data_IF_068280049609
#
_entry.id   IF_068280049609
#
_cell.length_a   1.000
_cell.length_b   1.000
_cell.length_c   1.000
_cell.angle_alpha   90.00
_cell.angle_beta   90.00
_cell.angle_gamma   90.00
#
_symmetry.space_group_name_H-M   'P 1'
#
loop_
_entity.id
_entity.type
_entity.pdbx_description
1 polymer ?
#
# COMPACT_ATOMS: atom_id res chain seq x y z
N UNK A 1 13.11 -3.58 5.27
CA UNK A 1 12.04 -3.19 4.79
C UNK A 1 10.89 -2.68 5.33
N UNK A 2 9.67 -2.08 4.58
CA UNK A 2 8.93 -1.26 5.21
C UNK A 2 7.48 -1.18 4.01
N UNK A 3 6.34 -0.75 4.66
CA UNK A 3 5.79 -0.51 3.67
C UNK A 3 4.03 0.16 4.85
N UNK A 4 3.38 1.22 4.45
CA UNK A 4 2.05 0.89 4.85
C UNK A 4 0.98 0.20 4.36
N UNK A 5 0.22 -0.18 5.89
CA UNK A 5 -0.93 -0.95 5.23
C UNK A 5 -2.13 -0.29 5.59
N UNK A 6 -3.06 -0.22 4.92
CA UNK A 6 -4.41 0.20 5.05
C UNK A 6 -5.20 -1.18 5.39
N UNK A 7 -5.77 -0.74 6.47
CA UNK A 7 -6.51 -1.89 7.90
C UNK A 7 -7.95 -1.81 7.47
N UNK A 8 -8.73 -2.71 7.58
CA UNK A 8 -10.08 -2.45 8.10
C UNK A 8 -10.46 -1.40 9.22
N UNK A 9 -11.51 -0.73 9.20
CA UNK A 9 -11.57 0.24 10.74
C UNK A 9 -12.38 -0.40 11.59
N UNK A 10 -12.72 -1.48 11.38
CA UNK A 10 -13.85 -2.38 12.63
C UNK A 10 -11.79 -3.12 13.15
N UNK A 11 -11.46 -2.85 14.33
CA UNK A 11 -10.72 -3.48 14.93
C UNK A 11 -10.65 -5.24 14.88
N UNK A 12 -11.57 -6.04 15.36
CA UNK A 12 -11.47 -7.06 14.93
C UNK A 12 -10.84 -7.93 13.89
N UNK A 13 -11.47 -7.10 12.30
CA UNK A 13 -11.54 -7.43 11.71
C UNK A 13 -9.80 -7.09 10.65
N UNK A 14 -9.21 -5.67 11.63
CA UNK A 14 -7.88 -5.25 11.33
C UNK A 14 -7.33 -5.80 11.88
N UNK A 15 -7.45 -6.17 13.12
CA UNK A 15 -6.63 -7.80 13.73
C UNK A 15 -6.26 -8.75 12.95
N UNK A 16 -7.13 -9.46 12.59
CA UNK A 16 -7.51 -10.89 11.70
C UNK A 16 -6.71 -10.43 10.40
N UNK A 17 -6.55 -9.05 9.80
CA UNK A 17 -5.82 -9.11 8.63
C UNK A 17 -4.47 -9.05 9.07
N UNK A 18 -4.08 -8.80 9.92
CA UNK A 18 -2.59 -8.89 10.47
C UNK A 18 -2.18 -9.54 10.87
N UNK A 19 -2.97 -10.90 11.62
CA UNK A 19 -2.66 -12.18 12.40
C UNK A 19 -2.12 -12.94 10.69
N UNK A 20 -3.28 -12.80 9.76
CA UNK A 20 -2.70 -13.22 8.44
C UNK A 20 -1.52 -12.95 7.65
N UNK A 21 -1.29 -11.98 7.83
CA UNK A 21 0.23 -10.97 7.32
C UNK A 21 1.31 -11.87 7.59
N UNK A 22 1.26 -11.59 9.32
CA UNK A 22 1.83 -12.12 10.50
C UNK A 22 2.16 -13.72 10.10
N UNK A 23 1.35 -14.69 9.68
CA UNK A 23 1.54 -16.12 9.67
C UNK A 23 2.51 -16.15 8.12
N UNK A 24 2.05 -15.46 7.39
CA UNK A 24 2.43 -15.17 6.25
C UNK A 24 4.38 -14.59 6.47
N UNK A 25 4.08 -13.69 6.63
CA UNK A 25 5.59 -13.03 7.76
C UNK A 25 6.71 -14.30 7.89
N UNK A 26 6.02 -15.33 8.54
CA UNK A 26 6.61 -16.33 9.33
C UNK A 26 7.10 -17.51 8.33
N UNK A 27 6.19 -17.82 7.67
CA UNK A 27 5.98 -18.76 6.49
C UNK A 27 7.13 -18.39 5.83
N UNK A 28 7.39 -17.08 5.25
CA UNK A 28 8.52 -16.83 4.52
C UNK A 28 9.99 -16.65 5.02
N UNK A 29 9.95 -16.84 6.25
CA UNK A 29 11.15 -16.53 7.10
C UNK A 29 11.81 -15.36 6.99
N UNK A 30 10.67 -13.98 7.24
CA UNK A 30 11.00 -13.19 7.63
C UNK A 30 10.81 -12.61 9.06
N UNK A 31 11.36 -11.94 9.48
CA UNK A 31 11.87 -11.24 10.71
C UNK A 31 10.46 -9.98 11.03
N UNK A 32 9.44 -10.04 12.02
CA UNK A 32 8.71 -8.74 12.21
C UNK A 32 10.08 -8.08 13.14
N UNK A 33 10.03 -6.84 12.61
CA UNK A 33 11.05 -5.43 13.54
C UNK A 33 9.93 -4.92 14.57
N UNK A 34 9.05 -4.70 13.49
CA UNK A 34 7.58 -3.84 14.67
C UNK A 34 6.71 -2.91 13.54
N UNK A 35 6.10 -2.40 14.09
CA UNK A 35 4.38 -1.75 13.63
C UNK A 35 4.82 -0.12 14.37
N UNK A 36 4.79 0.64 13.26
CA UNK A 36 4.14 2.40 13.86
C UNK A 36 3.01 2.73 13.98
N UNK A 37 2.34 3.27 14.01
CA UNK A 37 1.13 4.07 13.71
C UNK A 37 2.02 5.09 12.87
N UNK A 38 0.57 5.56 11.26
CA UNK A 38 0.91 6.07 10.68
C UNK A 38 0.32 7.87 11.06
N UNK A 39 1.17 8.83 11.49
CA UNK A 39 0.51 9.68 11.77
C UNK A 39 -0.60 9.92 10.81
N UNK A 40 -1.91 10.63 11.08
CA UNK A 40 -2.60 11.14 9.77
C UNK A 40 -3.43 12.42 10.32
N UNK A 41 -3.94 13.22 10.01
CA UNK A 41 -4.85 14.43 9.86
C UNK A 41 -5.52 14.41 9.17
N UNK A 42 -7.00 14.05 9.65
CA UNK A 42 -8.64 14.07 8.73
C UNK A 42 -9.05 15.28 8.66
N UNK A 43 -8.59 16.28 9.18
CA UNK A 43 -9.54 17.30 9.62
C UNK A 43 -9.79 18.07 8.29
N UNK A 44 -8.92 18.09 7.42
CA UNK A 44 -9.17 18.94 5.99
C UNK A 44 -9.79 17.77 4.72
N UNK A 45 -9.85 16.71 4.69
CA UNK A 45 -10.26 15.70 3.97
C UNK A 45 -11.38 15.63 3.59
N UNK A 46 -12.07 15.64 2.48
CA UNK A 46 -13.55 15.95 2.23
C UNK A 46 -14.40 13.98 2.78
N UNK A 47 -16.08 14.93 2.75
CA UNK A 47 -17.11 13.92 3.94
C UNK A 47 -16.68 12.34 2.87
N UNK A 48 -16.66 11.95 1.67
CA UNK A 48 -17.02 11.26 0.77
C UNK A 48 -15.24 10.22 0.92
N UNK A 49 -13.98 10.66 1.18
CA UNK A 49 -12.94 10.47 1.07
C UNK A 49 -12.84 9.73 3.28
N UNK A 50 -13.19 10.97 4.07
CA UNK A 50 -13.55 9.89 5.63
C UNK A 50 -14.19 9.28 5.58
N UNK A 51 -15.06 8.66 5.01
CA UNK A 51 -16.61 7.67 4.70
C UNK A 51 -15.38 6.94 4.54
N UNK A 52 -14.70 6.81 3.73
CA UNK A 52 -13.80 5.40 3.20
C UNK A 52 -12.54 5.41 3.80
N UNK A 53 -12.14 6.32 4.68
CA UNK A 53 -10.77 5.69 5.02
C UNK A 53 -10.41 4.57 5.70
N UNK A 54 -9.26 4.29 5.45
CA UNK A 54 -8.95 2.51 5.99
C UNK A 54 -8.35 3.45 7.23
N UNK A 55 -7.77 2.81 8.35
CA UNK A 55 -6.77 2.54 9.06
C UNK A 55 -5.62 2.39 8.36
N UNK A 56 -4.60 2.94 9.44
CA UNK A 56 -2.83 2.77 9.18
C UNK A 56 -2.03 2.43 9.85
N UNK A 57 -1.29 1.38 9.15
CA UNK A 57 -0.09 1.19 9.90
C UNK A 57 1.06 1.30 9.40
N UNK A 58 2.12 1.36 10.10
CA UNK A 58 3.43 1.11 9.17
C UNK A 58 4.39 -0.61 9.62
N UNK A 59 4.35 -1.29 8.67
CA UNK A 59 4.68 -2.46 9.21
C UNK A 59 6.58 -2.10 8.64
N UNK A 60 7.42 -2.86 9.73
CA UNK A 60 8.70 -2.87 9.78
C UNK A 60 9.06 -4.36 9.14
N UNK A 61 9.78 -4.94 8.64
CA UNK A 61 10.55 -6.32 8.54
C UNK A 61 11.80 -6.41 8.23
N UNK A 62 12.50 -7.45 8.75
CA UNK A 62 13.93 -8.24 8.01
C UNK A 62 14.37 -9.47 7.61
N UNK A 63 15.22 -9.47 7.67
CA UNK A 63 15.43 -10.98 7.37
C UNK A 63 17.34 -10.81 7.34
N UNK A 64 18.20 -11.88 7.26
CA UNK A 64 19.34 -11.90 7.00
C UNK A 64 19.61 -12.39 5.18
N UNK A 65 19.60 -11.20 4.80
CA UNK A 65 19.63 -11.63 3.21
C UNK A 65 19.78 -10.62 2.44
N UNK A 66 20.43 -10.76 1.28
CA UNK A 66 21.34 -9.66 0.35
C UNK A 66 19.87 -9.03 0.04
N UNK A 67 20.18 -7.31 -0.04
CA UNK A 67 19.13 -6.94 -0.42
C UNK A 67 18.16 -6.85 -1.38
N UNK A 68 18.42 -7.34 -2.74
CA UNK A 68 17.57 -7.53 -3.97
C UNK A 68 16.73 -9.22 -3.40
N UNK A 69 17.33 -9.90 -2.51
CA UNK A 69 16.29 -11.09 -2.16
C UNK A 69 15.42 -10.67 -0.76
N UNK A 70 16.03 -9.83 -0.70
CA UNK A 70 14.91 -9.07 0.37
C UNK A 70 13.55 -8.80 -0.21
N UNK A 71 13.92 -7.37 -1.32
CA UNK A 71 12.98 -7.13 -2.18
C UNK A 71 11.87 -8.12 -2.98
N UNK A 72 12.72 -8.98 -3.01
CA UNK A 72 11.71 -10.23 -3.81
C UNK A 72 10.81 -10.83 -2.58
N UNK A 73 11.64 -11.14 -1.46
CA UNK A 73 10.87 -11.39 -0.46
C UNK A 73 9.70 -10.96 0.27
N UNK A 74 10.10 -9.72 0.52
CA UNK A 74 8.68 -8.39 0.45
C UNK A 74 7.64 -8.76 -0.40
N UNK A 75 7.79 -8.86 -1.94
CA UNK A 75 7.28 -8.73 -2.98
C UNK A 75 6.32 -9.84 -2.90
N UNK A 76 6.60 -10.95 -2.53
CA UNK A 76 5.51 -12.32 -2.07
C UNK A 76 4.73 -12.19 -0.70
N UNK A 77 5.70 -11.72 0.24
CA UNK A 77 5.00 -11.72 1.41
C UNK A 77 3.72 -10.58 1.10
N UNK A 78 3.71 -9.53 0.59
CA UNK A 78 2.65 -9.04 0.14
C UNK A 78 1.59 -9.57 -0.95
N UNK A 79 2.00 -10.03 -1.80
CA UNK A 79 0.96 -10.59 -2.62
C UNK A 79 -0.07 -11.46 -1.96
N UNK A 80 1.16 -12.34 -1.08
CA UNK A 80 0.58 -13.78 -0.19
C UNK A 80 -0.75 -13.26 0.33
N UNK A 81 -0.14 -12.15 1.31
CA UNK A 81 -1.39 -11.09 2.47
C UNK A 81 -2.30 -11.18 1.20
N UNK A 82 -2.52 -10.14 0.12
CA UNK A 82 -2.98 -9.49 -0.46
C UNK A 82 -4.31 -10.81 -0.92
N UNK A 83 -3.40 -11.96 -1.55
CA UNK A 83 -4.76 -12.76 -1.86
C UNK A 83 -5.15 -13.94 -0.63
N UNK A 84 -4.60 -14.27 0.29
CA UNK A 84 -5.22 -14.77 1.50
C UNK A 84 -6.15 -13.67 2.46
N UNK A 85 -5.93 -12.69 2.25
CA UNK A 85 -7.45 -12.06 2.71
C UNK A 85 -8.42 -11.76 2.31
N UNK A 86 -7.85 -11.39 0.37
CA UNK A 86 -9.46 -11.54 -0.42
C UNK A 86 -10.12 -12.78 -0.27
N UNK A 87 -9.21 -14.02 -0.12
CA UNK A 87 -10.11 -14.89 -0.23
C UNK A 87 -10.95 -15.51 1.46
N UNK A 88 -10.19 -14.77 2.22
CA UNK A 88 -11.25 -15.02 3.57
C UNK A 88 -12.47 -14.30 4.07
N UNK A 89 -12.72 -14.78 4.97
CA UNK A 89 -14.51 -14.27 5.51
C UNK A 89 -14.65 -13.36 6.26
N UNK A 90 -13.29 -11.97 6.43
CA UNK A 90 -13.16 -11.08 7.14
C UNK A 90 -14.22 -10.03 6.41
N UNK A 91 -15.04 -9.15 6.90
CA UNK A 91 -16.41 -8.98 6.62
C UNK A 91 -15.59 -7.46 6.11
N UNK A 92 -14.85 -6.54 6.33
CA UNK A 92 -14.17 -5.66 5.73
C UNK A 92 -12.90 -5.80 5.20
N UNK A 93 -12.86 -6.73 4.63
CA UNK A 93 -11.37 -7.47 3.59
C UNK A 93 -11.12 -6.20 2.71
N UNK A 94 -12.36 -5.66 1.73
CA UNK A 94 -11.96 -4.56 1.03
C UNK A 94 -11.24 -3.13 1.06
N UNK A 95 -11.03 -2.88 2.32
CA UNK A 95 -10.22 -1.91 3.07
C UNK A 95 -8.82 -2.07 2.83
N UNK A 96 -8.67 -3.33 2.97
CA UNK A 96 -6.88 -4.10 3.19
C UNK A 96 -5.99 -4.10 1.95
N UNK A 97 -5.03 -3.36 2.03
CA UNK A 97 -4.70 -2.73 0.70
C UNK A 97 -2.88 -2.87 1.77
N UNK A 98 -2.20 -3.02 0.80
CA UNK A 98 -0.33 -2.68 0.64
C UNK A 98 -0.13 -1.84 -0.31
N UNK A 99 0.34 -0.47 -0.15
CA UNK A 99 0.67 0.39 -1.50
C UNK A 99 2.02 -0.45 -2.13
N UNK A 100 2.90 0.01 -0.74
CA UNK A 100 4.36 -0.96 -1.52
C UNK A 100 4.46 -1.63 0.15
N UNK A 101 5.67 -2.39 -0.28
CA UNK A 101 6.44 -3.57 1.08
C UNK A 101 7.45 -3.66 0.52
N UNK A 102 8.66 -2.78 0.31
CA UNK A 102 9.47 -2.79 0.04
C UNK A 102 10.79 -2.62 1.07
N UNK A 103 12.51 -2.59 0.47
CA UNK A 103 13.18 -1.98 1.17
C UNK A 103 14.11 -0.80 0.53
N UNK A 104 12.87 -0.20 -0.57
CA UNK A 104 13.80 0.77 -1.44
C UNK A 104 12.65 1.81 -1.26
N UNK A 105 11.31 1.41 -1.64
CA UNK A 105 10.44 2.52 -1.63
C UNK A 105 8.94 2.42 -0.57
N UNK A 106 8.65 3.67 -0.14
CA UNK A 106 7.61 3.86 0.58
C UNK A 106 6.50 4.62 -0.42
N UNK A 107 5.61 4.10 0.24
CA UNK A 107 4.08 5.27 -0.73
C UNK A 107 2.72 5.44 0.62
N UNK A 108 3.52 7.17 0.27
CA UNK A 108 2.41 7.26 0.67
C UNK A 108 1.46 7.94 -0.17
N UNK A 109 0.01 8.16 0.02
CA UNK A 109 -1.17 7.88 -0.93
C UNK A 109 -2.66 7.75 -0.42
N UNK A 110 -3.78 8.73 -0.81
CA UNK A 110 -5.15 8.07 -0.13
C UNK A 110 -6.15 8.98 -1.29
N UNK A 111 -7.27 9.20 -1.08
CA UNK A 111 -8.37 9.87 -1.81
C UNK A 111 -7.91 11.62 -0.99
N UNK A 112 -6.69 12.20 -1.84
CA UNK A 112 -6.14 13.07 -1.21
C UNK A 112 -6.05 14.54 -2.87
N UNK A 113 -6.45 15.44 -2.36
CA UNK A 113 -5.54 16.18 -3.67
C UNK A 113 -4.02 16.15 -3.22
N UNK A 114 -3.50 17.01 -4.30
CA UNK A 114 -1.74 17.42 -3.64
C UNK A 114 -1.85 18.44 -2.53
N UNK A 115 -2.94 19.59 -1.97
CA UNK A 115 -2.70 19.80 -0.95
C UNK A 115 -2.97 19.43 0.33
N UNK A 116 -3.36 18.54 0.21
CA UNK A 116 -3.42 17.93 1.71
C UNK A 116 -2.77 16.60 1.90
N UNK A 117 -1.79 16.33 1.20
CA UNK A 117 -1.13 15.24 1.03
C UNK A 117 -0.45 15.25 2.29
N UNK A 118 0.89 16.38 2.25
CA UNK A 118 1.36 16.78 3.31
C UNK A 118 0.35 17.47 4.35
N UNK A 119 -0.69 17.78 4.51
CA UNK A 119 -1.62 18.19 6.14
C UNK A 119 -1.76 16.63 6.51
N UNK A 120 -2.40 15.71 5.32
CA UNK A 120 -3.18 14.56 6.12
C UNK A 120 -1.65 13.97 6.52
N UNK A 121 -0.49 13.58 5.71
CA UNK A 121 0.35 13.04 6.41
C UNK A 121 1.61 14.00 7.18
N UNK A 122 1.95 14.16 8.18
CA UNK A 122 2.92 14.76 8.81
C UNK A 122 4.25 14.74 8.87
N UNK A 123 4.02 13.27 8.75
CA UNK A 123 5.42 12.47 8.37
C UNK A 123 6.55 13.34 7.17
N UNK A 124 5.18 13.64 6.28
CA UNK A 124 5.76 14.41 5.15
C UNK A 124 6.31 15.57 5.07
N UNK A 125 6.04 15.73 6.38
CA UNK A 125 6.55 16.98 6.85
C UNK A 125 8.09 17.01 7.70
N UNK A 126 8.50 16.06 7.81
CA UNK A 126 9.67 15.71 9.14
C UNK A 126 10.51 16.23 8.05
N UNK A 127 11.61 16.43 8.78
CA UNK A 127 12.85 16.76 8.15
C UNK A 127 14.14 15.78 7.95
N UNK A 128 13.45 14.74 8.95
CA UNK A 128 14.71 13.57 8.96
C UNK A 128 13.78 12.97 7.68
N UNK A 129 12.94 13.11 7.31
CA UNK A 129 12.37 12.32 5.95
C UNK A 129 12.79 12.36 4.56
N UNK A 130 14.12 12.14 4.24
CA UNK A 130 14.86 12.04 3.22
C UNK A 130 14.65 11.19 2.21
N UNK A 131 14.43 11.83 1.29
CA UNK A 131 14.77 10.18 -0.22
C UNK A 131 15.43 11.51 -1.33
N UNK A 132 16.30 10.45 -2.27
CA UNK A 132 16.85 10.85 -3.56
C UNK A 132 15.92 11.29 -4.42
N UNK A 133 14.18 10.80 -4.82
CA UNK A 133 13.56 10.72 -5.63
C UNK A 133 12.42 10.88 -5.09
N UNK A 134 11.74 11.65 -5.65
CA UNK A 134 9.98 11.54 -5.45
C UNK A 134 9.07 11.36 -6.56
N UNK A 135 8.24 10.17 -6.40
CA UNK A 135 7.26 10.21 -7.47
C UNK A 135 5.92 10.84 -7.29
N UNK A 136 5.56 11.74 -7.77
CA UNK A 136 4.51 12.33 -7.65
C UNK A 136 3.35 12.24 -8.59
N UNK A 137 2.02 11.81 -7.73
CA UNK A 137 0.74 11.57 -9.17
C UNK A 137 -0.31 12.76 -8.32
N UNK A 138 -1.22 13.08 -8.84
CA UNK A 138 -2.31 14.25 -8.55
C UNK A 138 -3.43 13.99 -9.06
N UNK A 139 -3.71 12.77 -9.70
CA UNK A 139 -5.17 12.91 -10.61
C UNK A 139 -5.31 11.32 -9.93
N UNK A 140 -6.63 11.19 -10.27
CA UNK A 140 -7.44 9.46 -10.38
C UNK A 140 -7.48 9.40 -11.73
N UNK A 141 -7.59 8.03 -11.80
CA UNK A 141 -7.71 7.75 -13.97
C UNK A 141 -9.44 8.28 -13.66
N UNK A 142 -9.28 8.29 -14.62
CA UNK A 142 -10.96 9.55 -15.49
C UNK A 142 -12.04 8.28 -15.24
N UNK A 143 -11.68 7.49 -15.86
CA UNK A 143 -12.30 6.10 -15.98
C UNK A 143 -12.67 4.69 -14.60
N UNK A 144 -12.33 5.34 -13.23
CA UNK A 144 -13.15 4.86 -12.08
C UNK A 144 -13.51 5.50 -11.27
N UNK A 145 -14.21 4.64 -10.12
CA UNK A 145 -14.46 5.57 -9.05
C UNK A 145 -13.21 5.77 -8.38
N UNK A 146 -13.40 7.15 -7.23
CA UNK A 146 -12.10 7.42 -6.57
C UNK A 146 -11.82 6.34 -5.30
N UNK A 147 -11.05 5.69 -5.12
CA UNK A 147 -11.04 4.61 -3.62
C UNK A 147 -9.50 5.22 -2.95
N UNK A 148 -9.52 4.69 -2.11
CA UNK A 148 -7.90 4.93 -1.32
C UNK A 148 -6.85 4.03 -1.64
N UNK A 149 -7.22 2.42 -2.08
CA UNK A 149 -6.33 1.94 -2.84
C UNK A 149 -5.79 2.31 -4.49
N UNK A 150 -7.15 2.57 -5.07
CA UNK A 150 -6.91 3.28 -6.43
C UNK A 150 -5.81 4.57 -6.95
N UNK A 151 -5.93 5.01 -5.60
CA UNK A 151 -4.95 6.37 -5.83
C UNK A 151 -3.45 6.09 -6.57
N UNK A 152 -3.38 7.11 -7.02
CA UNK A 152 -1.78 6.98 -7.27
C UNK A 152 -1.09 7.30 -5.75
N UNK A 153 -0.04 7.50 -6.59
CA UNK A 153 0.89 6.52 -7.40
C UNK A 153 0.77 4.91 -7.28
N UNK A 154 1.12 4.21 -8.02
CA UNK A 154 1.34 2.63 -8.09
C UNK A 154 2.90 2.60 -7.36
N UNK A 155 3.81 1.23 -7.47
CA UNK A 155 4.73 1.53 -6.81
C UNK A 155 5.87 1.96 -7.20
N UNK A 156 6.34 2.00 -8.50
CA UNK A 156 6.77 2.74 -9.94
C UNK A 156 6.29 2.62 -10.96
N UNK A 157 5.75 3.42 -11.42
CA UNK A 157 5.38 3.97 -12.85
C UNK A 157 5.54 5.54 -12.86
N UNK A 158 6.24 5.67 -14.14
CA UNK A 158 6.82 7.09 -14.67
C UNK A 158 6.39 7.16 -16.25
N UNK A 159 5.28 7.79 -16.55
CA UNK A 159 5.11 7.71 -17.98
C UNK A 159 4.13 9.08 -18.17
N UNK A 160 4.23 9.84 -19.57
CA UNK A 160 3.45 11.09 -20.37
C UNK A 160 2.37 10.22 -20.96
N UNK A 161 1.78 9.68 -20.79
CA UNK A 161 0.65 9.14 -22.20
C UNK A 161 -0.55 8.69 -21.25
N UNK A 162 -1.71 8.02 -22.32
CA UNK A 162 -2.70 7.28 -21.68
C UNK A 162 -2.64 5.47 -21.99
N UNK A 163 -2.96 4.74 -20.93
CA UNK A 163 -3.08 3.65 -21.13
C UNK A 163 -4.34 3.28 -21.18
N UNK A 164 -5.19 2.75 -22.32
CA UNK A 164 -6.12 2.50 -22.39
C UNK A 164 -6.81 1.48 -22.61
N UNK A 165 -5.71 -0.15 -22.67
CA UNK A 165 -6.28 -0.97 -23.17
C UNK A 165 -6.01 -1.64 -21.78
N UNK A 166 -6.81 -2.21 -21.03
CA UNK A 166 -6.56 -2.86 -19.96
C UNK A 166 -6.31 -4.27 -20.27
N UNK A 167 -7.53 -4.79 -21.73
CA UNK A 167 -7.96 -6.09 -22.31
C UNK A 167 -6.45 -6.67 -22.62
N UNK A 168 -5.69 -5.71 -23.42
CA UNK A 168 -4.58 -5.84 -24.66
C UNK A 168 -3.10 -6.02 -23.39
N UNK A 169 -3.48 -5.72 -22.18
CA UNK A 169 -2.47 -5.68 -21.06
C UNK A 169 -2.22 -6.98 -20.54
N UNK A 170 -3.75 -7.28 -20.49
CA UNK A 170 -3.80 -8.55 -19.34
C UNK A 170 -4.01 -9.87 -20.49
N UNK A 171 -3.54 -9.47 -21.62
CA UNK A 171 -3.25 -10.99 -22.98
C UNK A 171 -2.16 -10.73 -22.75
N UNK A 172 -1.00 -9.38 -23.24
CA UNK A 172 0.03 -9.65 -22.82
C UNK A 172 0.82 -10.19 -21.24
N UNK A 173 0.41 -9.86 -20.20
CA UNK A 173 0.61 -10.83 -18.99
C UNK A 173 0.31 -12.20 -18.99
N UNK A 174 -0.76 -12.33 -19.51
CA UNK A 174 -0.97 -14.30 -19.94
C UNK A 174 0.09 -14.83 -21.12
N UNK A 175 0.56 -13.88 -21.74
CA UNK A 175 1.20 -14.56 -22.85
C UNK A 175 3.25 -14.69 -22.24
N UNK A 176 3.28 -13.63 -21.16
CA UNK A 176 4.32 -13.55 -20.80
C UNK A 176 4.92 -14.72 -19.62
N UNK A 177 3.47 -15.22 -18.86
CA UNK A 177 3.87 -16.28 -17.99
C UNK A 177 3.19 -17.74 -18.30
N UNK A 178 3.16 -18.11 -19.57
CA UNK A 178 2.94 -18.87 -20.30
C UNK A 178 4.39 -19.72 -20.75
#
# INVERSE_FOLDING_TARGET
>A
GTGIIFLPRDEKDAEKCLDIMLSIVKEEKADLIGFREVPTDNSGIGAIARASEPAMKQILLGADIAPDALERKLYIIRKRTEKAIRESDIEQKDFFYIPSLSNRVLVYKGMLTSLQLGEYFPDLKDERMQSAIALIHSRFSTNTFPTWDLAQPFRMLSHNGEINTIKGNRYWMEARES
#
